data_IF_904517805791
#
_entry.id   IF_904517805791
#
_cell.length_a   1.000
_cell.length_b   1.000
_cell.length_c   1.000
_cell.angle_alpha   90.00
_cell.angle_beta   90.00
_cell.angle_gamma   90.00
#
_symmetry.space_group_name_H-M   'P 1'
#
loop_
_entity.id
_entity.type
_entity.pdbx_description
1 polymer ?
#
# COMPACT_ATOMS: atom_id res chain seq x y z
N UNK A 1 7.95 -5.19 26.73
CA UNK A 1 7.18 -5.50 25.60
C UNK A 1 7.66 -7.30 26.57
N UNK A 2 6.54 -8.07 26.16
CA UNK A 2 6.80 -9.81 26.90
C UNK A 2 6.34 -10.26 25.01
N UNK A 3 7.22 -11.31 25.26
CA UNK A 3 6.26 -12.62 23.98
C UNK A 3 5.34 -13.39 24.87
N UNK A 4 4.04 -14.11 24.40
CA UNK A 4 3.35 -14.87 24.78
C UNK A 4 3.54 -16.16 23.75
N UNK A 5 3.12 -17.21 24.36
CA UNK A 5 2.73 -18.67 23.49
C UNK A 5 2.07 -19.50 24.28
N UNK A 6 0.33 -19.68 23.76
CA UNK A 6 0.19 -20.74 24.34
C UNK A 6 -1.11 -20.85 23.52
N UNK A 7 -2.45 -21.85 23.66
CA UNK A 7 -3.35 -22.25 23.81
C UNK A 7 -4.56 -20.83 23.70
N UNK A 8 -5.51 -20.90 22.73
CA UNK A 8 -6.79 -20.37 23.17
C UNK A 8 -7.77 -20.85 23.86
N UNK A 9 -8.14 -20.40 24.65
CA UNK A 9 -9.13 -21.49 25.65
C UNK A 9 -10.68 -20.74 25.15
N UNK A 10 -10.30 -19.23 25.28
CA UNK A 10 -11.88 -18.64 24.69
C UNK A 10 -11.46 -17.28 23.92
N UNK A 11 -12.56 -17.22 23.36
CA UNK A 11 -12.47 -15.59 22.89
C UNK A 11 -13.84 -15.06 23.06
N UNK A 12 -13.76 -14.12 24.02
CA UNK A 12 -14.98 -12.90 23.76
C UNK A 12 -14.70 -12.21 23.05
N UNK A 13 -16.13 -12.35 21.90
CA UNK A 13 -15.49 -11.53 20.40
C UNK A 13 -15.99 -9.87 20.91
N UNK A 14 -17.45 -9.21 21.48
CA UNK A 14 -17.71 -8.42 21.70
C UNK A 14 -16.30 -7.50 22.71
N UNK A 15 -15.71 -8.13 23.43
CA UNK A 15 -14.63 -7.49 24.31
C UNK A 15 -13.48 -7.90 23.34
N UNK A 16 -13.13 -8.25 22.20
CA UNK A 16 -12.08 -8.34 21.12
C UNK A 16 -10.85 -8.93 22.40
N UNK A 17 -11.45 -10.04 23.23
CA UNK A 17 -10.44 -10.56 24.39
C UNK A 17 -10.22 -12.06 23.97
N UNK A 18 -9.33 -12.65 24.20
CA UNK A 18 -8.74 -13.85 24.12
C UNK A 18 -8.25 -14.45 25.50
N UNK A 19 -8.47 -15.70 25.80
CA UNK A 19 -7.57 -15.96 26.98
C UNK A 19 -6.52 -17.15 26.32
N UNK A 20 -5.56 -17.05 27.24
CA UNK A 20 -4.97 -18.66 27.14
C UNK A 20 -4.24 -18.79 28.62
N UNK A 21 -4.08 -20.39 28.38
CA UNK A 21 -3.40 -20.83 29.65
C UNK A 21 -1.79 -20.90 29.74
N UNK A 22 -1.39 -19.76 30.40
CA UNK A 22 0.49 -19.44 30.76
C UNK A 22 0.66 -19.09 31.79
N UNK A 23 1.88 -20.53 31.78
CA UNK A 23 2.65 -20.82 33.22
C UNK A 23 1.39 -21.35 34.51
N UNK A 24 0.66 -22.18 34.23
CA UNK A 24 -0.46 -22.77 34.94
C UNK A 24 -1.21 -21.55 35.44
N UNK A 25 -1.46 -20.15 35.07
CA UNK A 25 -2.78 -18.79 35.37
C UNK A 25 -3.25 -18.60 33.97
N UNK A 26 -4.38 -18.25 34.15
CA UNK A 26 -5.18 -17.96 32.95
C UNK A 26 -4.44 -16.61 32.35
N UNK A 27 -4.30 -16.14 31.44
CA UNK A 27 -4.26 -14.47 30.77
C UNK A 27 -5.18 -14.32 30.25
N UNK A 28 -5.50 -12.70 30.46
CA UNK A 28 -6.52 -12.18 29.18
C UNK A 28 -5.69 -11.27 28.44
N UNK A 29 -6.15 -11.52 27.07
CA UNK A 29 -5.35 -10.37 25.76
C UNK A 29 -6.33 -9.46 25.25
N UNK A 30 -6.30 -8.28 24.68
CA UNK A 30 -6.71 -7.14 24.55
C UNK A 30 -6.66 -7.32 22.91
N UNK A 31 -7.19 -7.23 21.80
CA UNK A 31 -7.30 -7.20 20.86
C UNK A 31 -7.82 -5.35 20.32
N UNK A 32 -7.29 -4.55 19.63
CA UNK A 32 -7.86 -3.85 18.83
C UNK A 32 -8.64 -3.82 17.90
N UNK A 33 -9.56 -3.57 17.47
CA UNK A 33 -10.82 -3.72 16.70
C UNK A 33 -10.18 -4.12 14.95
N UNK A 34 -8.85 -3.96 14.79
CA UNK A 34 -8.09 -3.95 13.21
C UNK A 34 -7.92 -5.00 13.90
N UNK A 35 -7.20 -5.96 14.59
CA UNK A 35 -6.53 -7.35 14.93
C UNK A 35 -7.77 -8.00 15.12
N UNK A 36 -8.93 -7.72 16.00
CA UNK A 36 -10.51 -8.60 15.82
C UNK A 36 -10.63 -8.43 14.43
N UNK A 37 -10.67 -7.48 13.66
CA UNK A 37 -11.22 -7.80 12.67
C UNK A 37 -10.19 -8.83 10.96
N UNK A 38 -9.10 -8.70 11.28
CA UNK A 38 -7.75 -9.70 10.54
C UNK A 38 -8.44 -10.75 11.09
N UNK A 39 -8.60 -11.34 12.49
CA UNK A 39 -7.73 -12.67 12.84
C UNK A 39 -8.98 -13.15 13.70
N UNK A 40 -10.04 -12.53 13.38
CA UNK A 40 -11.50 -13.03 14.00
C UNK A 40 -11.94 -14.45 13.24
N UNK A 41 -11.60 -14.73 12.08
CA UNK A 41 -11.97 -15.88 11.53
C UNK A 41 -11.15 -17.14 11.80
N UNK A 42 -10.03 -17.10 12.70
CA UNK A 42 -8.85 -17.88 12.90
C UNK A 42 -9.19 -18.23 14.32
N UNK A 43 -9.25 -16.89 15.10
CA UNK A 43 -9.39 -16.93 16.49
C UNK A 43 -10.84 -17.58 17.35
N UNK A 44 -10.47 -18.73 17.37
CA UNK A 44 -11.03 -19.78 18.13
C UNK A 44 -10.80 -20.98 19.31
N UNK A 45 -11.19 -21.27 19.89
CA UNK A 45 -10.58 -22.37 21.03
C UNK A 45 -9.95 -23.59 20.26
N UNK A 46 -8.33 -23.72 21.21
CA UNK A 46 -7.53 -24.79 20.83
C UNK A 46 -6.54 -24.10 19.63
N UNK A 47 -6.82 -23.15 19.09
CA UNK A 47 -5.75 -22.67 18.86
C UNK A 47 -4.34 -22.05 19.26
N UNK A 48 -3.28 -22.71 18.74
CA UNK A 48 -1.86 -21.84 19.02
C UNK A 48 -1.55 -20.63 18.17
N UNK A 49 -1.29 -19.41 19.43
CA UNK A 49 -0.81 -18.35 19.32
C UNK A 49 0.61 -17.89 19.76
N UNK A 50 1.22 -17.22 18.92
CA UNK A 50 2.25 -16.38 19.00
C UNK A 50 2.33 -15.21 19.46
N UNK A 51 2.53 -14.49 20.12
CA UNK A 51 2.24 -12.97 19.66
C UNK A 51 3.08 -11.92 20.96
N UNK A 52 3.33 -10.83 20.74
CA UNK A 52 4.10 -10.11 21.96
C UNK A 52 3.02 -8.80 21.87
N UNK A 53 2.60 -8.65 23.44
CA UNK A 53 1.91 -7.60 24.34
C UNK A 53 3.22 -6.82 25.45
N UNK A 54 2.38 -6.09 25.68
CA UNK A 54 2.87 -4.95 26.54
C UNK A 54 2.82 -5.81 27.84
N UNK A 55 3.80 -5.28 28.54
CA UNK A 55 4.29 -5.46 29.75
C UNK A 55 2.96 -4.96 30.76
N UNK A 56 2.51 -3.94 31.14
CA UNK A 56 1.38 -3.14 31.56
C UNK A 56 -0.52 -4.24 31.19
N UNK A 57 -0.86 -4.62 32.40
CA UNK A 57 -2.33 -4.92 32.44
C UNK A 57 -3.32 -3.78 32.77
N UNK A 58 -4.37 -3.93 31.75
CA UNK A 58 -5.31 -2.77 31.77
C UNK A 58 -6.51 -3.34 31.93
N UNK A 59 -7.57 -2.36 32.96
CA UNK A 59 -9.22 -2.82 32.68
C UNK A 59 -9.67 -2.78 31.69
N UNK A 60 -10.98 -3.57 31.48
CA UNK A 60 -11.52 -3.69 30.38
C UNK A 60 -12.97 -4.53 30.82
N UNK A 61 -13.96 -3.67 31.45
CA UNK A 61 -15.45 -4.01 31.84
C UNK A 61 -14.74 -4.94 32.87
N UNK A 62 -15.31 -6.45 32.62
CA UNK A 62 -15.06 -7.10 33.95
C UNK A 62 -13.61 -7.91 33.22
N UNK A 63 -12.78 -7.53 32.49
CA UNK A 63 -11.54 -8.24 32.60
C UNK A 63 -10.49 -7.12 32.83
N UNK A 64 -9.20 -8.07 32.99
CA UNK A 64 -7.93 -7.53 33.28
C UNK A 64 -6.78 -8.12 31.93
N UNK A 65 -6.35 -7.30 30.95
CA UNK A 65 -5.82 -7.71 30.21
C UNK A 65 -4.41 -7.23 29.75
N UNK A 66 -3.77 -7.51 28.78
CA UNK A 66 -2.62 -7.18 28.49
C UNK A 66 -3.30 -6.51 27.12
N UNK A 67 -2.85 -5.27 26.65
CA UNK A 67 -2.94 -4.86 25.19
C UNK A 67 -1.85 -5.93 24.30
N UNK A 68 -2.39 -6.23 22.81
CA UNK A 68 -1.97 -7.39 22.17
C UNK A 68 -1.24 -6.22 20.72
N UNK A 69 0.33 -6.14 20.78
CA UNK A 69 1.12 -5.46 19.61
C UNK A 69 0.93 -6.22 18.65
N UNK A 70 1.52 -7.48 18.47
CA UNK A 70 1.21 -8.37 17.00
C UNK A 70 1.11 -9.79 16.90
N UNK A 71 0.90 -10.47 16.48
CA UNK A 71 0.95 -11.62 16.46
C UNK A 71 2.35 -12.13 15.48
N UNK A 72 2.79 -13.11 16.24
CA UNK A 72 3.65 -13.85 15.17
C UNK A 72 3.57 -15.04 14.17
N UNK A 73 2.55 -15.60 14.83
CA UNK A 73 2.19 -17.24 14.28
C UNK A 73 0.92 -17.43 14.90
N UNK A 74 0.40 -18.60 14.13
CA UNK A 74 -1.02 -18.62 14.55
C UNK A 74 -1.03 -20.27 13.69
N UNK A 75 -1.10 -21.10 14.61
CA UNK A 75 -1.32 -22.92 14.54
C UNK A 75 -2.44 -23.14 14.81
N UNK A 76 -3.09 -23.93 14.35
CA UNK A 76 -3.61 -25.32 14.74
C UNK A 76 -3.68 -26.99 14.26
N UNK A 77 -3.24 -27.58 15.20
CA UNK A 77 -2.93 -28.90 15.60
C UNK A 77 -4.22 -29.74 15.32
N UNK A 78 -4.25 -30.34 13.80
CA UNK A 78 -5.13 -31.95 13.51
C UNK A 78 -4.62 -32.80 13.69
N UNK A 79 -4.55 -33.73 14.57
CA UNK A 79 -4.04 -35.15 14.27
C UNK A 79 -2.35 -34.91 14.36
N UNK A 80 -1.98 -35.90 13.08
CA UNK A 80 -0.27 -35.12 13.08
C UNK A 80 -0.40 -33.77 12.10
N UNK A 81 -0.98 -33.42 11.54
CA UNK A 81 -0.80 -32.21 10.83
C UNK A 81 -0.81 -30.83 11.63
N UNK A 82 -0.12 -29.91 11.27
CA UNK A 82 -0.06 -28.66 11.78
C UNK A 82 -0.71 -27.85 10.34
N UNK A 83 -1.51 -27.04 10.67
CA UNK A 83 -2.24 -26.13 9.97
C UNK A 83 -1.90 -24.47 10.33
N UNK A 84 -0.83 -23.38 9.17
CA UNK A 84 -0.58 -22.28 9.85
C UNK A 84 -1.61 -21.69 9.22
N UNK A 85 -2.06 -20.40 10.00
CA UNK A 85 -2.88 -19.36 9.59
C UNK A 85 -2.25 -18.25 9.03
N UNK A 86 -1.10 -18.01 9.81
CA UNK A 86 -0.39 -17.15 10.35
C UNK A 86 1.00 -17.31 11.03
N UNK A 87 1.52 -16.84 9.84
CA UNK A 87 3.42 -16.59 10.05
C UNK A 87 4.46 -15.49 9.49
N UNK A 88 4.56 -14.58 10.56
CA UNK A 88 5.13 -13.62 10.42
C UNK A 88 6.36 -13.63 9.53
N UNK A 89 7.17 -14.71 9.28
CA UNK A 89 8.60 -15.29 9.40
C UNK A 89 7.97 -16.06 7.08
N UNK A 90 6.85 -16.50 7.36
CA UNK A 90 6.27 -17.00 5.62
C UNK A 90 6.10 -15.65 5.12
N UNK A 91 5.75 -14.51 5.42
CA UNK A 91 5.44 -12.80 5.60
C UNK A 91 6.65 -12.56 4.86
N UNK A 92 7.35 -12.76 5.56
CA UNK A 92 9.09 -11.88 5.46
C UNK A 92 9.63 -12.17 4.02
N UNK A 93 10.15 -13.53 4.43
CA UNK A 93 10.20 -14.65 3.27
C UNK A 93 9.38 -14.25 2.04
N UNK A 94 8.38 -14.31 1.79
CA UNK A 94 7.61 -13.67 0.46
C UNK A 94 7.71 -12.81 -0.02
N UNK A 95 8.14 -11.86 0.64
CA UNK A 95 8.43 -10.22 0.28
C UNK A 95 9.80 -10.22 -0.01
N UNK A 96 10.68 -10.89 1.02
CA UNK A 96 12.21 -11.12 0.16
C UNK A 96 12.16 -11.55 -1.33
N UNK A 97 11.24 -12.60 -1.46
CA UNK A 97 11.51 -13.25 -2.41
C UNK A 97 10.64 -12.20 -3.81
N UNK A 98 9.78 -11.60 -3.29
CA UNK A 98 9.06 -10.55 -4.43
C UNK A 98 10.05 -9.65 -4.90
N UNK A 99 10.58 -9.12 -3.92
CA UNK A 99 11.75 -7.96 -4.39
C UNK A 99 12.91 -8.46 -4.97
N UNK A 100 13.40 -9.49 -4.79
CA UNK A 100 14.45 -10.16 -5.56
C UNK A 100 13.92 -10.85 -6.88
N UNK A 101 13.23 -10.43 -7.31
CA UNK A 101 12.66 -11.17 -8.41
C UNK A 101 13.65 -10.12 -9.36
N UNK A 102 13.73 -10.86 -10.52
CA UNK A 102 15.16 -10.79 -11.35
C UNK A 102 13.71 -10.32 -12.63
N UNK A 103 14.30 -9.11 -13.34
CA UNK A 103 13.52 -8.63 -14.21
C UNK A 103 13.56 -6.77 -14.41
N UNK A 104 12.55 -6.07 -15.06
CA UNK A 104 12.61 -4.68 -14.74
C UNK A 104 11.28 -4.61 -14.14
N UNK A 105 11.59 -3.24 -13.40
CA UNK A 105 10.77 -2.43 -12.36
C UNK A 105 10.61 -1.29 -13.19
N UNK A 106 8.91 -0.48 -13.13
CA UNK A 106 8.47 0.63 -13.28
C UNK A 106 7.57 1.10 -12.32
N UNK A 107 8.04 2.34 -11.78
CA UNK A 107 7.86 3.21 -10.55
C UNK A 107 7.02 3.65 -11.29
N UNK A 108 5.83 4.16 -11.66
CA UNK A 108 4.81 4.96 -11.57
C UNK A 108 4.12 6.11 -10.83
N UNK A 109 4.39 7.01 -10.59
CA UNK A 109 3.06 7.79 -10.19
C UNK A 109 2.45 9.04 -10.89
N UNK A 110 1.09 9.21 -11.01
CA UNK A 110 0.25 9.89 -11.35
C UNK A 110 -0.97 11.17 -10.76
N UNK A 111 -0.73 12.08 -11.65
CA UNK A 111 -1.97 12.95 -10.50
C UNK A 111 -3.44 12.91 -11.64
N UNK A 112 -4.42 13.37 -11.12
CA UNK A 112 -5.31 13.13 -11.63
C UNK A 112 -6.46 14.38 -11.06
N UNK A 113 -7.41 14.65 -12.65
CA UNK A 113 -7.85 16.21 -12.20
C UNK A 113 -9.16 15.39 -10.65
N UNK A 114 -8.83 16.91 -10.28
CA UNK A 114 -9.95 16.77 -8.98
C UNK A 114 -11.25 17.94 -9.36
N UNK A 115 -12.75 17.70 -8.98
CA UNK A 115 -13.84 18.45 -8.75
C UNK A 115 -13.73 19.61 -7.99
N UNK A 116 -13.81 20.91 -8.94
CA UNK A 116 -13.53 22.65 -8.09
C UNK A 116 -14.53 22.38 -7.06
N UNK A 117 -13.19 23.42 -6.68
CA UNK A 117 -13.82 23.17 -4.91
C UNK A 117 -15.53 24.07 -4.62
N UNK A 118 -15.77 24.71 -5.68
CA UNK A 118 -17.68 24.80 -5.72
C UNK A 118 -18.57 23.53 -6.31
N UNK A 119 -17.84 21.96 -6.65
CA UNK A 119 -18.81 21.66 -7.61
C UNK A 119 -20.01 20.93 -6.68
N UNK A 120 -21.36 21.05 -6.96
CA UNK A 120 -22.38 20.61 -6.26
C UNK A 120 -23.15 19.18 -7.54
N UNK A 121 -22.97 18.39 -6.71
CA UNK A 121 -23.38 16.99 -7.48
C UNK A 121 -24.82 16.81 -7.45
N UNK A 122 -25.42 18.11 -7.00
CA UNK A 122 -26.90 18.03 -7.60
C UNK A 122 -27.00 19.06 -9.15
N UNK A 123 -26.25 19.99 -9.47
CA UNK A 123 -26.02 21.06 -10.52
C UNK A 123 -26.31 20.00 -12.17
N UNK A 124 -26.55 18.69 -12.27
CA UNK A 124 -26.60 18.26 -13.85
C UNK A 124 -24.99 17.98 -14.22
N UNK A 125 -24.34 18.76 -13.66
CA UNK A 125 -23.06 18.56 -13.94
C UNK A 125 -22.09 17.06 -13.77
N UNK A 126 -21.50 16.00 -14.92
CA UNK A 126 -20.79 15.16 -14.28
C UNK A 126 -19.54 14.93 -14.12
N UNK A 127 -18.91 15.01 -13.36
CA UNK A 127 -17.27 14.95 -13.01
C UNK A 127 -16.82 13.54 -12.86
N UNK A 128 -15.45 13.30 -13.91
CA UNK A 128 -14.88 12.13 -14.01
C UNK A 128 -13.73 12.61 -13.14
N UNK A 129 -12.65 11.49 -12.82
CA UNK A 129 -11.54 12.00 -12.61
C UNK A 129 -10.83 11.12 -13.76
N UNK A 130 -9.64 12.21 -14.19
CA UNK A 130 -8.79 12.08 -15.67
C UNK A 130 -7.27 11.56 -14.87
N UNK A 131 -6.41 11.39 -15.63
CA UNK A 131 -5.04 11.19 -15.54
C UNK A 131 -4.42 12.70 -16.24
N UNK A 132 -4.09 13.42 -15.70
CA UNK A 132 -3.45 14.51 -15.76
C UNK A 132 -1.97 14.91 -16.02
N UNK A 133 -0.71 14.36 -15.41
CA UNK A 133 0.39 13.97 -14.96
C UNK A 133 0.76 13.18 -14.70
N UNK A 134 2.15 12.02 -15.58
CA UNK A 134 2.23 10.88 -15.45
C UNK A 134 3.92 11.40 -15.13
N UNK A 135 4.51 10.46 -14.42
CA UNK A 135 5.87 10.29 -13.40
C UNK A 135 6.29 9.02 -13.95
N UNK A 136 7.28 8.28 -14.55
CA UNK A 136 8.06 6.94 -14.66
C UNK A 136 9.46 7.17 -14.62
N UNK A 137 9.95 6.12 -13.57
CA UNK A 137 10.85 5.23 -14.38
C UNK A 137 11.01 3.97 -13.88
N UNK A 138 12.10 3.46 -14.92
CA UNK A 138 12.40 2.20 -15.15
C UNK A 138 13.46 1.61 -15.31
N UNK A 139 13.74 0.91 -14.37
CA UNK A 139 14.90 0.25 -13.82
C UNK A 139 15.23 -1.17 -14.49
N UNK A 140 16.46 -1.92 -14.42
CA UNK A 140 16.66 -3.28 -14.82
C UNK A 140 16.87 -4.08 -13.61
N UNK A 141 17.11 -5.00 -13.27
CA UNK A 141 17.88 -6.08 -12.41
C UNK A 141 18.76 -5.52 -11.28
N UNK A 142 19.56 -4.60 -11.94
CA UNK A 142 20.81 -4.34 -11.18
C UNK A 142 20.45 -3.26 -10.55
N UNK A 143 19.14 -2.32 -10.52
CA UNK A 143 19.17 -1.18 -9.95
C UNK A 143 19.37 0.35 -10.99
N UNK A 144 19.86 -0.29 -12.12
CA UNK A 144 20.47 0.87 -13.40
C UNK A 144 19.04 1.03 -14.04
N UNK A 145 18.50 2.95 -13.74
CA UNK A 145 17.21 3.59 -14.56
C UNK A 145 18.26 3.34 -16.06
N UNK A 146 16.90 2.81 -16.83
CA UNK A 146 16.92 2.34 -18.63
C UNK A 146 16.51 3.60 -18.55
N UNK A 147 15.06 3.94 -18.43
CA UNK A 147 14.77 5.40 -18.82
C UNK A 147 14.16 6.07 -17.70
N UNK A 148 13.72 7.55 -18.30
CA UNK A 148 12.47 8.00 -17.16
C UNK A 148 11.42 8.69 -18.20
N UNK A 149 10.54 8.69 -17.42
CA UNK A 149 9.62 9.79 -18.10
C UNK A 149 8.57 10.84 -17.55
N UNK A 150 8.21 11.36 -18.24
CA UNK A 150 7.17 13.03 -17.13
C UNK A 150 6.23 13.34 -18.17
N UNK A 151 5.16 13.83 -18.22
CA UNK A 151 4.54 14.40 -19.02
C UNK A 151 2.65 14.87 -18.77
N UNK A 152 2.11 16.16 -19.15
CA UNK A 152 0.90 16.10 -18.95
C UNK A 152 0.18 15.79 -19.66
N UNK A 153 -1.24 15.41 -19.49
CA UNK A 153 -2.23 14.92 -20.19
C UNK A 153 -3.25 16.04 -20.55
N UNK A 154 -3.54 16.21 -20.96
CA UNK A 154 -4.96 17.04 -21.39
C UNK A 154 -6.03 16.40 -21.22
N UNK A 155 -7.09 16.90 -19.73
CA UNK A 155 -8.12 16.53 -19.46
C UNK A 155 -9.06 16.51 -21.21
N UNK A 156 -10.32 15.61 -20.69
CA UNK A 156 -11.45 15.50 -21.51
C UNK A 156 -12.81 16.54 -21.30
N UNK A 157 -12.58 16.43 -19.66
CA UNK A 157 -13.70 16.73 -18.68
C UNK A 157 -13.21 18.35 -18.77
N UNK A 158 -13.92 19.47 -18.96
CA UNK A 158 -13.29 21.07 -18.89
C UNK A 158 -13.58 21.31 -17.29
N UNK A 159 -14.12 20.70 -16.48
CA UNK A 159 -14.29 20.99 -14.90
C UNK A 159 -13.05 20.39 -14.72
N UNK A 160 -12.39 19.61 -15.09
CA UNK A 160 -11.00 19.36 -14.84
C UNK A 160 -9.92 20.25 -14.67
N UNK A 161 -10.03 21.12 -15.62
CA UNK A 161 -9.49 22.27 -16.02
C UNK A 161 -9.74 23.87 -14.79
N UNK A 162 -9.63 23.40 -13.63
CA UNK A 162 -10.32 24.02 -12.20
C UNK A 162 -8.41 24.94 -11.82
N UNK A 163 -8.94 26.36 -10.79
CA UNK A 163 -7.72 26.71 -10.06
C UNK A 163 -7.46 25.73 -9.82
N UNK A 164 -7.93 24.91 -8.61
CA UNK A 164 -7.97 23.73 -7.44
C UNK A 164 -6.75 23.09 -8.53
N UNK A 165 -7.08 23.02 -9.40
CA UNK A 165 -6.32 21.55 -9.97
C UNK A 165 -4.92 22.25 -10.35
N UNK A 166 -5.09 23.15 -10.79
CA UNK A 166 -3.46 23.95 -11.36
C UNK A 166 -2.68 24.32 -10.11
N UNK A 167 -3.48 25.10 -9.28
CA UNK A 167 -2.42 25.25 -7.65
C UNK A 167 -1.86 23.96 -7.28
N UNK A 168 -2.85 22.85 -7.17
CA UNK A 168 -2.16 21.70 -7.11
C UNK A 168 -1.37 20.75 -7.28
N UNK A 169 -0.99 20.93 -8.78
CA UNK A 169 0.28 20.41 -9.72
C UNK A 169 1.09 21.46 -10.30
N UNK A 170 0.71 22.73 -9.42
CA UNK A 170 1.70 23.80 -9.86
C UNK A 170 2.07 24.21 -11.71
N UNK A 171 1.02 23.97 -12.32
CA UNK A 171 0.81 23.97 -13.67
C UNK A 171 -0.03 25.29 -14.48
N UNK A 172 -0.06 25.97 -15.05
CA UNK A 172 -1.05 27.30 -15.62
C UNK A 172 -2.16 26.73 -16.60
N UNK A 173 -3.24 27.10 -16.41
CA UNK A 173 -3.82 26.37 -17.66
C UNK A 173 -3.63 26.31 -19.05
N UNK A 174 -2.91 27.10 -19.66
CA UNK A 174 -2.33 27.29 -20.62
C UNK A 174 -1.94 26.24 -20.87
N UNK A 175 -0.94 25.71 -20.13
CA UNK A 175 -0.34 24.56 -20.51
C UNK A 175 -0.89 23.16 -19.92
N UNK A 176 -2.01 23.06 -19.50
CA UNK A 176 -2.88 22.02 -19.19
C UNK A 176 -3.83 22.04 -20.39
N UNK A 177 -4.24 23.00 -21.24
CA UNK A 177 -5.29 23.02 -22.18
C UNK A 177 -4.40 22.39 -23.43
N UNK A 178 -3.24 22.61 -23.50
CA UNK A 178 -2.54 22.16 -24.89
C UNK A 178 -1.71 21.07 -23.90
N UNK A 179 -1.81 20.33 -23.12
CA UNK A 179 -1.01 19.32 -23.08
C UNK A 179 -1.35 18.28 -23.96
N UNK A 180 -0.07 17.37 -24.11
CA UNK A 180 -0.21 16.16 -24.97
C UNK A 180 -1.81 15.23 -24.39
N UNK A 181 -2.40 14.82 -25.66
CA UNK A 181 -3.58 13.93 -25.40
C UNK A 181 -3.40 12.30 -24.75
N UNK A 182 -3.91 11.79 -24.20
CA UNK A 182 -3.77 10.38 -22.97
C UNK A 182 -3.00 9.42 -23.97
N UNK A 183 -3.09 9.65 -24.88
CA UNK A 183 -2.52 9.02 -25.97
C UNK A 183 -1.45 8.69 -26.28
N UNK A 184 -0.48 9.72 -25.60
CA UNK A 184 0.92 9.72 -25.14
C UNK A 184 1.59 8.78 -24.13
N UNK A 185 0.22 8.83 -23.21
CA UNK A 185 1.04 8.31 -22.00
C UNK A 185 0.82 6.70 -21.98
N UNK A 186 -0.73 6.74 -23.18
CA UNK A 186 -0.84 5.04 -23.00
C UNK A 186 0.52 4.48 -24.11
N UNK A 187 0.85 5.28 -25.26
CA UNK A 187 1.33 4.55 -26.15
C UNK A 187 2.74 4.31 -25.49
N UNK A 188 3.50 5.54 -24.40
CA UNK A 188 4.72 5.34 -23.35
C UNK A 188 4.77 4.18 -22.72
N UNK A 189 3.33 4.22 -21.80
CA UNK A 189 3.17 2.94 -20.92
C UNK A 189 2.91 1.91 -22.06
N UNK A 190 2.36 1.12 -23.03
CA UNK A 190 2.65 0.07 -23.93
C UNK A 190 3.66 -0.78 -24.60
N UNK A 191 4.94 0.58 -24.58
CA UNK A 191 6.05 0.49 -24.84
C UNK A 191 7.22 0.16 -24.11
N UNK A 192 6.54 0.48 -22.68
CA UNK A 192 7.27 -0.10 -21.94
C UNK A 192 6.87 -1.46 -21.03
N UNK A 193 5.48 -1.98 -21.51
CA UNK A 193 5.16 -2.73 -21.56
C UNK A 193 5.31 -4.00 -22.27
N UNK A 194 5.68 -3.57 -23.82
CA UNK A 194 6.09 -4.09 -24.78
C UNK A 194 7.41 -4.82 -24.81
N UNK A 195 8.56 -3.83 -24.43
CA UNK A 195 10.16 -3.57 -24.59
C UNK A 195 10.56 -4.37 -23.08
N UNK A 196 10.15 -4.19 -21.79
CA UNK A 196 10.70 -4.78 -20.87
C UNK A 196 9.55 -5.73 -20.12
N UNK A 197 8.47 -5.69 -19.67
CA UNK A 197 7.51 -6.57 -19.13
C UNK A 197 7.90 -6.25 -17.61
N UNK A 198 7.91 -4.92 -16.99
CA UNK A 198 8.32 -5.02 -16.12
C UNK A 198 6.96 -4.89 -15.05
N UNK A 199 7.68 -5.32 -13.55
CA UNK A 199 6.71 -5.48 -12.51
C UNK A 199 6.53 -3.96 -12.01
N UNK A 200 5.42 -3.52 -12.00
CA UNK A 200 5.24 -2.04 -12.48
C UNK A 200 4.64 -1.53 -10.47
N UNK A 201 5.52 -0.74 -10.15
CA UNK A 201 5.22 -0.21 -8.22
C UNK A 201 4.59 0.75 -8.68
N UNK A 202 3.52 1.02 -7.78
CA UNK A 202 2.72 1.87 -7.34
C UNK A 202 3.15 2.39 -5.71
N UNK A 203 2.94 3.53 -5.09
CA UNK A 203 3.46 3.90 -3.93
C UNK A 203 1.62 3.27 -3.28
N UNK A 204 0.68 3.85 -3.72
CA UNK A 204 -0.92 3.53 -3.26
C UNK A 204 -1.80 2.58 -4.47
N UNK A 205 -3.10 2.33 -4.04
CA UNK A 205 -4.27 1.89 -4.96
C UNK A 205 -4.37 2.60 -6.01
N UNK A 206 -4.38 3.59 -5.84
CA UNK A 206 -5.30 4.49 -6.77
C UNK A 206 -4.77 4.76 -7.82
N UNK A 207 -3.14 4.60 -8.49
CA UNK A 207 -3.10 4.52 -9.86
C UNK A 207 -3.25 3.73 -10.54
N UNK A 208 -3.40 2.13 -10.15
CA UNK A 208 -3.46 1.49 -10.95
C UNK A 208 -4.59 1.02 -11.26
N UNK A 209 -5.65 1.92 -10.30
CA UNK A 209 -6.75 2.25 -10.22
C UNK A 209 -7.82 2.88 -11.31
N UNK A 210 -6.78 4.03 -11.27
CA UNK A 210 -7.04 5.04 -12.36
C UNK A 210 -6.54 4.45 -13.95
N UNK A 211 -5.61 3.86 -13.92
CA UNK A 211 -5.08 3.42 -15.36
C UNK A 211 -6.31 2.46 -16.24
N UNK A 212 -6.41 1.46 -14.67
CA UNK A 212 -8.02 0.25 -15.57
C UNK A 212 -9.01 1.67 -16.04
N UNK A 213 -9.21 2.42 -14.92
CA UNK A 213 -10.22 3.49 -15.32
C UNK A 213 -10.30 4.22 -17.04
N UNK A 214 -9.16 4.51 -17.11
CA UNK A 214 -8.37 5.47 -18.25
C UNK A 214 -8.70 4.40 -19.43
N UNK A 215 -8.35 3.47 -19.37
CA UNK A 215 -8.72 2.74 -20.63
C UNK A 215 -10.27 2.60 -21.02
N UNK A 216 -10.85 2.29 -20.43
CA UNK A 216 -12.28 2.35 -20.55
C UNK A 216 -12.35 3.93 -21.04
N UNK A 217 -12.49 4.74 -20.39
CA UNK A 217 -12.51 6.48 -20.53
C UNK A 217 -12.10 6.95 -21.85
N UNK A 218 -11.08 6.24 -22.49
CA UNK A 218 -10.44 6.91 -23.71
C UNK A 218 -10.58 5.68 -24.75
N UNK A 219 -11.63 4.77 -24.77
CA UNK A 219 -11.93 3.73 -25.38
C UNK A 219 -11.02 2.58 -26.03
N UNK A 220 -9.14 2.90 -25.20
CA UNK A 220 -8.86 1.80 -25.26
C UNK A 220 -8.31 0.31 -25.08
N UNK A 221 -7.97 -0.76 -25.40
CA UNK A 221 -7.32 -1.86 -24.82
C UNK A 221 -6.57 -1.81 -23.73
N UNK A 222 -6.97 -2.62 -22.68
CA UNK A 222 -6.08 -2.57 -21.41
C UNK A 222 -4.88 -3.71 -22.07
N UNK A 223 -3.33 -2.46 -21.59
CA UNK A 223 -1.73 -3.07 -21.69
C UNK A 223 -1.54 -3.21 -20.27
N UNK A 224 -2.10 -3.41 -19.49
CA UNK A 224 -1.72 -3.88 -18.07
C UNK A 224 -2.62 -4.53 -17.30
N UNK A 225 -2.29 -5.31 -16.40
CA UNK A 225 -3.09 -6.20 -15.82
C UNK A 225 -3.19 -6.40 -14.45
N UNK A 226 -4.18 -6.47 -12.85
CA UNK A 226 -4.06 -6.43 -11.67
C UNK A 226 -2.74 -6.89 -11.55
N UNK A 227 -1.99 -8.24 -12.25
CA UNK A 227 -0.70 -9.12 -11.92
C UNK A 227 0.32 -8.33 -11.93
N UNK A 228 0.28 -7.17 -13.19
CA UNK A 228 1.46 -6.53 -13.12
C UNK A 228 1.86 -5.68 -12.41
N UNK A 229 1.01 -4.92 -11.38
CA UNK A 229 0.97 -3.78 -9.63
C UNK A 229 1.67 -4.84 -8.85
N UNK A 230 2.41 -3.52 -7.95
CA UNK A 230 3.00 -4.08 -6.55
C UNK A 230 2.04 -2.66 -6.15
N UNK A 231 1.77 -2.56 -4.96
CA UNK A 231 1.73 -1.50 -4.21
C UNK A 231 2.03 -1.67 -3.06
N UNK A 232 3.58 -0.58 -2.92
CA UNK A 232 4.52 -0.60 -2.07
C UNK A 232 4.11 -0.59 -0.79
N UNK A 233 3.66 0.79 -0.66
CA UNK A 233 3.23 0.96 0.91
C UNK A 233 2.18 -0.14 1.33
N UNK A 234 1.46 -0.89 0.51
CA UNK A 234 0.68 -2.11 1.54
C UNK A 234 1.50 -3.21 1.67
N UNK A 235 2.69 -3.49 1.16
CA UNK A 235 4.03 -4.55 1.28
C UNK A 235 4.82 -4.06 2.43
N UNK A 236 5.11 -2.85 2.36
CA UNK A 236 5.71 -2.24 3.82
C UNK A 236 5.04 -2.42 5.00
N UNK A 237 3.04 -1.65 5.11
CA UNK A 237 2.64 -2.02 5.83
C UNK A 237 2.74 -3.37 6.67
N UNK A 238 2.63 -4.23 5.42
CA UNK A 238 2.42 -5.60 5.81
C UNK A 238 3.77 -6.16 6.77
N UNK A 239 4.56 -5.94 6.09
CA UNK A 239 6.23 -6.64 6.84
C UNK A 239 6.12 -5.92 7.83
N UNK A 240 6.19 -4.66 8.22
CA UNK A 240 6.20 -3.99 9.65
C UNK A 240 5.04 -4.36 10.73
N UNK A 241 3.80 -4.99 10.38
CA UNK A 241 2.59 -4.98 10.67
C UNK A 241 1.81 -3.62 10.56
N UNK A 242 2.01 -2.09 10.34
CA UNK A 242 1.12 -1.38 10.27
C UNK A 242 0.13 -1.39 10.24
N UNK A 243 -0.77 -0.66 10.94
CA UNK A 243 -2.10 -0.20 10.30
C UNK A 243 -2.60 0.45 9.53
N UNK A 244 -2.08 2.03 9.81
CA UNK A 244 -2.53 2.64 9.10
C UNK A 244 -1.75 3.34 7.56
N UNK A 245 -2.42 3.37 6.52
CA UNK A 245 -2.02 3.69 5.78
C UNK A 245 -0.59 4.88 6.01
N UNK A 246 0.63 4.94 5.03
CA UNK A 246 1.42 5.50 5.34
C UNK A 246 1.67 6.28 4.27
N UNK A 247 1.68 7.60 4.36
CA UNK A 247 2.38 8.53 3.42
C UNK A 247 3.57 8.05 3.02
N UNK A 248 3.75 8.42 1.40
CA UNK A 248 5.53 7.98 0.75
C UNK A 248 6.63 8.92 1.59
N UNK A 249 6.20 10.13 2.02
CA UNK A 249 7.59 11.03 2.69
C UNK A 249 8.11 10.07 4.54
N UNK A 250 6.66 9.74 4.80
CA UNK A 250 6.62 9.25 5.87
C UNK A 250 7.06 7.71 6.47
N UNK A 251 7.37 7.29 4.97
CA UNK A 251 7.93 5.92 4.58
C UNK A 251 9.29 6.24 4.74
N UNK A 252 10.06 7.09 4.01
CA UNK A 252 11.25 7.42 4.25
C UNK A 252 11.87 7.43 6.13
N UNK A 253 11.17 8.06 6.58
CA UNK A 253 11.58 7.82 8.25
C UNK A 253 11.54 6.68 8.64
N UNK A 254 10.23 5.61 8.97
CA UNK A 254 10.05 4.60 8.94
C UNK A 254 11.28 3.65 8.69
N UNK A 255 12.11 4.11 7.40
CA UNK A 255 13.60 2.95 6.98
C UNK A 255 14.62 3.99 7.19
N UNK A 256 14.30 5.07 8.31
CA UNK A 256 15.43 5.52 8.82
C UNK A 256 16.16 6.86 8.05
N UNK A 257 16.08 7.24 6.93
CA UNK A 257 16.09 7.83 5.96
C UNK A 257 15.27 9.38 5.94
N UNK A 258 16.00 10.28 5.43
CA UNK A 258 15.32 11.59 5.25
C UNK A 258 14.48 11.66 3.78
N UNK A 259 13.16 12.21 3.33
CA UNK A 259 12.82 12.63 2.57
C UNK A 259 13.31 13.47 1.68
N UNK A 260 12.82 13.26 0.13
CA UNK A 260 14.11 14.05 -0.60
C UNK A 260 13.51 15.89 -0.75
N UNK A 261 12.47 15.70 -0.21
CA UNK A 261 11.93 17.53 0.60
C UNK A 261 11.26 17.49 1.61
N UNK A 262 11.33 18.43 2.41
CA UNK A 262 10.16 18.92 3.61
C UNK A 262 9.20 18.40 3.26
N UNK A 263 8.63 18.98 2.24
CA UNK A 263 6.87 18.87 1.71
C UNK A 263 6.75 18.72 0.10
N UNK A 264 6.12 17.71 0.23
CA UNK A 264 5.88 17.00 -1.27
C UNK A 264 4.91 17.94 -2.27
N UNK A 265 5.56 18.28 -3.11
CA UNK A 265 5.35 19.15 -4.35
C UNK A 265 4.11 18.78 -5.38
N UNK A 266 3.67 17.68 -5.19
CA UNK A 266 2.38 17.23 -5.94
C UNK A 266 2.96 16.73 -7.24
N UNK A 267 4.51 16.56 -7.48
CA UNK A 267 4.90 16.62 -9.02
C UNK A 267 5.06 14.84 -9.21
N UNK A 268 4.06 14.21 -10.28
CA UNK A 268 4.25 12.57 -10.46
C UNK A 268 5.56 12.41 -10.90
N UNK A 269 6.49 12.86 -11.26
CA UNK A 269 7.87 12.75 -11.50
C UNK A 269 9.02 12.20 -10.38
N UNK A 270 8.47 13.12 -9.49
CA UNK A 270 9.57 13.35 -8.16
C UNK A 270 8.67 12.18 -6.99
N UNK A 271 7.40 12.10 -7.12
CA UNK A 271 6.54 10.96 -6.20
C UNK A 271 7.09 9.44 -6.82
N UNK A 272 7.21 8.89 -8.41
CA UNK A 272 7.73 7.92 -8.93
C UNK A 272 8.70 8.15 -8.40
N UNK A 273 10.05 8.37 -8.55
CA UNK A 273 11.26 8.91 -8.34
C UNK A 273 11.34 8.52 -6.74
N UNK A 274 10.96 9.41 -5.60
CA UNK A 274 10.47 8.77 -4.03
C UNK A 274 10.29 7.58 -4.01
N UNK A 275 9.16 7.14 -4.74
CA UNK A 275 8.51 5.54 -4.57
C UNK A 275 9.66 4.52 -4.85
N UNK A 276 10.59 5.05 -6.27
CA UNK A 276 12.01 4.55 -6.22
C UNK A 276 13.07 4.40 -5.43
N UNK A 277 12.80 5.29 -4.46
CA UNK A 277 14.08 5.66 -3.46
C UNK A 277 13.51 4.42 -2.42
N UNK A 278 12.06 4.75 -1.87
CA UNK A 278 11.46 4.08 -1.03
C UNK A 278 11.57 2.37 -1.45
N UNK A 279 11.71 1.74 -2.39
CA UNK A 279 11.92 0.43 -2.73
C UNK A 279 13.31 -0.13 -2.77
N UNK A 280 14.03 1.30 -2.43
CA UNK A 280 15.90 0.53 -2.75
C UNK A 280 16.03 0.61 -1.08
N UNK A 281 15.69 1.45 -0.09
CA UNK A 281 15.80 1.98 1.16
C UNK A 281 15.20 0.53 1.43
N UNK A 282 14.13 0.04 1.47
CA UNK A 282 13.15 -1.17 2.05
C UNK A 282 13.91 -2.73 1.99
N UNK A 283 14.07 -2.45 0.02
CA UNK A 283 15.01 -3.88 -0.02
C UNK A 283 16.33 -4.31 0.22
N UNK A 284 16.70 -2.99 0.41
CA UNK A 284 18.06 -3.16 1.48
C UNK A 284 18.26 -3.57 3.04
N UNK A 285 17.23 -2.63 3.70
CA UNK A 285 16.51 -3.33 5.18
C UNK A 285 15.97 -4.56 5.21
N UNK A 286 15.91 -5.07 3.83
CA UNK A 286 14.80 -6.65 3.61
C UNK A 286 16.24 -7.77 3.81
N UNK A 287 17.31 -6.82 3.54
CA UNK A 287 18.43 -7.86 2.97
C UNK A 287 19.52 -7.80 4.06
N UNK A 288 19.35 -7.04 4.99
CA UNK A 288 20.45 -6.86 6.07
C UNK A 288 19.96 -8.34 6.87
#
# INVERSE_FOLDING_TARGET
MQTFCGRIRNVYEDDRIFEILYKKRIYHFRLTRSQMKKFQPYLQEGLYVFFKAFDEEKKYGRFIAYDVINFIKLVRHVGRKTIVYYDIQTIKEGVRKLLKKDGYRLFIDLEFTMPPYNYNHSSGEVFYSEIVQYGMYIEDSSGNIIDSAVGLIRPKCKLGISDRMMEFIHVSKEKLEHAPYYSKFYNKLKDYMMFYQPTIYVWGKNDYLMIDKSYKLHNVKPVTERKNFVNLMQIIKNYYGIKNDIGLYAAFELLGAKPPMEIQDHNALHDAEATLEVFHLFENEINK
#
